data_IF_966263433873
#
_entry.id   IF_966263433873
#
_cell.length_a   1.000
_cell.length_b   1.000
_cell.length_c   1.000
_cell.angle_alpha   90.00
_cell.angle_beta   90.00
_cell.angle_gamma   90.00
#
_symmetry.space_group_name_H-M   'P 1'
#
loop_
_entity.id
_entity.type
_entity.pdbx_description
1 polymer ?
#
# COMPACT_ATOMS: atom_id res chain seq x y z
N UNK A 1 -15.62 0.27 24.82
CA UNK A 1 -14.79 -1.04 24.29
C UNK A 1 -13.96 -0.72 23.32
N UNK A 2 -13.06 -1.21 23.75
CA UNK A 2 -11.71 -0.64 22.66
C UNK A 2 -11.83 -1.86 21.76
N UNK A 3 -12.03 -1.55 20.43
CA UNK A 3 -12.14 -2.72 19.16
C UNK A 3 -10.88 -2.36 18.41
N UNK A 4 -10.37 -3.26 17.32
CA UNK A 4 -10.05 -3.18 15.90
C UNK A 4 -10.97 -3.40 14.79
N UNK A 5 -10.65 -2.57 13.36
CA UNK A 5 -11.75 -2.70 12.40
C UNK A 5 -10.65 -3.42 11.45
N UNK A 6 -11.25 -4.43 10.96
CA UNK A 6 -10.31 -5.20 9.58
C UNK A 6 -10.87 -5.10 8.30
N UNK A 7 -11.08 -4.43 6.86
CA UNK A 7 -11.53 -4.55 6.32
C UNK A 7 -10.43 -5.62 5.31
N UNK A 8 -11.12 -6.76 3.91
CA UNK A 8 -10.55 -8.02 3.43
C UNK A 8 -9.90 -9.10 4.90
N UNK A 9 -10.41 -9.13 6.17
CA UNK A 9 -10.54 -10.34 6.86
C UNK A 9 -10.63 -11.85 6.34
N UNK A 10 -11.48 -12.14 5.49
CA UNK A 10 -11.62 -13.63 4.89
C UNK A 10 -10.21 -13.89 3.93
N UNK A 11 -9.06 -13.33 4.03
CA UNK A 11 -7.99 -13.82 3.37
C UNK A 11 -6.65 -12.84 3.51
N UNK A 12 -5.45 -13.48 2.59
CA UNK A 12 -4.33 -12.69 2.78
C UNK A 12 -4.15 -12.18 3.98
N UNK A 13 -3.71 -10.63 3.55
CA UNK A 13 -3.20 -9.82 4.85
C UNK A 13 -3.87 -9.34 6.08
N UNK A 14 -5.03 -9.20 5.11
CA UNK A 14 -6.36 -8.72 6.51
C UNK A 14 -6.33 -9.85 7.24
N UNK A 15 -6.80 -11.47 6.87
CA UNK A 15 -7.04 -12.30 7.88
C UNK A 15 -5.56 -12.99 8.30
N UNK A 16 -4.30 -12.20 8.05
CA UNK A 16 -3.04 -12.33 9.11
C UNK A 16 -2.69 -11.32 9.89
N UNK A 17 -3.16 -10.11 9.56
CA UNK A 17 -3.67 -8.95 10.39
C UNK A 17 -4.28 -9.23 11.66
N UNK A 18 -5.68 -9.63 11.66
CA UNK A 18 -6.34 -10.21 12.44
C UNK A 18 -6.06 -11.16 13.34
N UNK A 19 -5.21 -12.53 12.85
CA UNK A 19 -4.50 -13.66 13.90
C UNK A 19 -2.99 -12.45 14.63
N UNK A 20 -2.85 -11.53 14.34
CA UNK A 20 -1.49 -11.20 14.91
C UNK A 20 -1.66 -9.73 15.80
N UNK A 21 -2.79 -9.38 15.69
CA UNK A 21 -2.98 -7.70 16.20
C UNK A 21 -3.01 -8.36 18.07
N UNK A 22 -3.97 -9.28 18.43
CA UNK A 22 -4.36 -9.74 20.11
C UNK A 22 -2.45 -9.62 20.28
N UNK A 23 -1.32 -9.86 20.13
CA UNK A 23 -0.21 -10.06 20.42
C UNK A 23 0.45 -8.80 20.83
N UNK A 24 -0.37 -7.76 19.84
CA UNK A 24 0.66 -6.20 19.68
C UNK A 24 -0.36 -5.17 19.95
N UNK A 25 -1.68 -5.06 20.28
CA UNK A 25 -2.11 -4.48 20.79
C UNK A 25 -3.02 -4.70 21.80
N UNK A 26 -2.27 -4.32 23.29
CA UNK A 26 -2.85 -4.74 24.72
C UNK A 26 -4.21 -4.24 25.35
N UNK A 27 -4.93 -4.75 25.37
CA UNK A 27 -6.12 -4.17 26.03
C UNK A 27 -7.56 -4.33 25.14
N UNK A 28 -7.42 -4.63 23.90
CA UNK A 28 -8.35 -4.99 22.66
C UNK A 28 -9.81 -5.78 23.66
N UNK A 29 -10.87 -5.14 23.27
CA UNK A 29 -11.90 -6.32 23.72
C UNK A 29 -12.28 -6.74 22.75
N UNK A 30 -12.42 -6.58 22.21
CA UNK A 30 -13.58 -6.75 20.64
C UNK A 30 -12.40 -6.72 19.29
N UNK A 31 -12.66 -7.56 18.31
CA UNK A 31 -12.35 -7.60 16.68
C UNK A 31 -13.30 -7.60 15.52
N UNK A 32 -13.76 -6.15 15.07
CA UNK A 32 -14.74 -6.25 13.96
C UNK A 32 -14.01 -6.78 12.45
N UNK A 33 -14.44 -7.97 12.16
CA UNK A 33 -13.87 -8.61 10.69
C UNK A 33 -14.87 -8.01 9.89
N UNK A 34 -14.33 -7.54 8.34
CA UNK A 34 -15.35 -7.17 7.43
C UNK A 34 -14.91 -7.78 5.94
N UNK A 35 -15.50 -8.44 5.57
CA UNK A 35 -15.43 -8.70 4.26
C UNK A 35 -16.51 -9.47 3.93
N UNK A 36 -17.07 -9.87 2.46
CA UNK A 36 -17.59 -10.96 1.86
C UNK A 36 -18.24 -12.16 2.06
N UNK A 37 -16.76 -12.86 2.46
CA UNK A 37 -17.10 -14.17 2.33
C UNK A 37 -17.17 -15.09 4.23
N UNK A 38 -18.62 -14.91 4.63
CA UNK A 38 -19.08 -14.64 6.30
C UNK A 38 -18.30 -16.65 6.59
N UNK A 39 -18.45 -16.92 5.91
CA UNK A 39 -17.61 -18.43 6.26
C UNK A 39 -16.27 -18.73 6.97
N UNK A 40 -15.70 -17.77 6.19
CA UNK A 40 -14.39 -17.93 6.29
C UNK A 40 -13.84 -16.76 7.65
N UNK A 41 -14.70 -15.99 7.53
CA UNK A 41 -14.60 -15.14 8.82
C UNK A 41 -14.82 -15.68 10.28
N UNK A 42 -15.69 -16.43 10.19
CA UNK A 42 -16.71 -17.60 11.18
C UNK A 42 -14.93 -18.30 11.58
N UNK A 43 -14.53 -19.19 10.49
CA UNK A 43 -13.71 -19.91 10.57
C UNK A 43 -12.34 -19.39 11.33
N UNK A 44 -11.99 -17.77 10.92
CA UNK A 44 -11.16 -17.14 11.34
C UNK A 44 -11.38 -16.63 12.88
N UNK A 45 -12.79 -16.24 13.14
CA UNK A 45 -12.83 -16.02 14.56
C UNK A 45 -12.83 -16.93 15.67
N UNK A 46 -12.98 -18.33 15.27
CA UNK A 46 -12.80 -19.30 16.45
C UNK A 46 -11.47 -19.68 16.45
N UNK A 47 -10.88 -19.14 16.06
CA UNK A 47 -9.29 -19.00 16.47
C UNK A 47 -8.69 -17.78 16.97
N UNK A 48 -9.32 -17.20 17.15
CA UNK A 48 -8.37 -15.34 17.47
C UNK A 48 -8.81 -15.83 19.00
N UNK A 49 -7.86 -15.22 19.84
CA UNK A 49 -7.61 -15.37 21.80
C UNK A 49 -8.72 -14.07 21.93
N UNK A 50 -9.51 -13.15 21.22
CA UNK A 50 -10.25 -12.53 21.58
C UNK A 50 -11.77 -12.36 20.53
N UNK A 51 -12.69 -11.62 21.28
CA UNK A 51 -13.95 -11.58 20.70
C UNK A 51 -13.49 -10.94 19.30
N UNK A 52 -14.51 -11.80 18.04
CA UNK A 52 -14.63 -11.04 16.89
C UNK A 52 -15.86 -11.16 16.50
N UNK A 53 -16.22 -9.70 15.74
CA UNK A 53 -17.65 -9.87 15.03
C UNK A 53 -17.10 -10.04 13.99
N UNK A 54 -18.13 -10.34 12.83
CA UNK A 54 -18.01 -11.20 11.61
C UNK A 54 -19.15 -9.78 11.24
N UNK A 55 -19.13 -9.04 10.00
CA UNK A 55 -19.43 -8.22 8.90
C UNK A 55 -19.21 -9.19 7.39
N UNK A 56 -20.59 -9.67 6.95
CA UNK A 56 -20.39 -9.88 5.18
C UNK A 56 -21.45 -8.94 4.40
N UNK A 57 -19.80 -7.78 4.07
CA UNK A 57 -20.67 -6.48 3.02
C UNK A 57 -18.76 -6.35 2.38
N UNK A 58 -20.11 -6.34 1.43
CA UNK A 58 -19.59 -6.20 -0.30
C UNK A 58 -19.01 -4.29 0.49
N UNK A 59 -18.06 -3.84 0.51
CA UNK A 59 -17.89 -2.22 0.70
C UNK A 59 -17.83 -1.52 -0.61
N UNK A 60 -17.91 -1.81 -2.06
CA UNK A 60 -18.31 -1.01 -2.64
C UNK A 60 -19.84 -0.91 -2.89
N UNK A 61 -20.43 -1.83 -2.21
CA UNK A 61 -21.67 -1.69 -2.09
C UNK A 61 -22.27 -0.68 -1.27
N UNK A 62 -22.81 0.75 -1.27
CA UNK A 62 -22.83 1.46 -0.54
C UNK A 62 -24.66 1.40 0.59
N UNK A 63 -25.65 0.59 0.32
CA UNK A 63 -26.23 -0.02 1.07
C UNK A 63 -25.70 -0.85 2.39
N UNK A 64 -24.76 -1.74 1.81
CA UNK A 64 -24.38 -2.40 2.89
C UNK A 64 -23.43 -2.12 3.98
N UNK A 65 -22.76 -1.18 3.20
CA UNK A 65 -21.85 -0.15 4.01
C UNK A 65 -23.02 0.69 5.73
N UNK A 66 -23.80 0.52 4.81
CA UNK A 66 -24.57 1.26 6.50
C UNK A 66 -25.00 0.32 7.18
N UNK A 67 -24.87 -0.73 6.95
CA UNK A 67 -24.73 -2.06 8.31
C UNK A 67 -23.39 -1.84 9.10
N UNK A 68 -22.57 -1.40 8.66
CA UNK A 68 -21.38 -0.68 9.48
C UNK A 68 -21.72 0.60 10.23
N UNK A 69 -22.16 1.64 9.07
CA UNK A 69 -22.44 2.79 10.40
C UNK A 69 -23.03 2.42 11.37
N UNK A 70 -24.25 2.26 10.83
CA UNK A 70 -25.20 1.68 11.96
C UNK A 70 -25.09 1.16 12.75
N UNK A 71 -23.76 0.01 12.91
CA UNK A 71 -23.41 -0.45 13.90
C UNK A 71 -22.32 0.56 15.16
N UNK A 72 -21.27 1.40 14.31
CA UNK A 72 -20.53 2.01 14.75
C UNK A 72 -21.30 3.11 15.54
N UNK A 73 -22.94 3.20 15.38
CA UNK A 73 -23.29 4.52 15.67
C UNK A 73 -24.42 4.09 17.12
N UNK A 74 -25.11 2.76 16.89
CA UNK A 74 -25.09 2.37 17.86
C UNK A 74 -24.29 1.65 19.03
N UNK A 75 -22.68 1.23 18.87
CA UNK A 75 -22.27 1.05 19.71
C UNK A 75 -20.92 2.11 20.25
N UNK A 76 -21.26 2.78 19.54
CA UNK A 76 -20.38 3.92 20.15
C UNK A 76 -18.59 3.14 20.30
N UNK A 77 -17.98 2.74 19.52
CA UNK A 77 -16.84 1.73 20.25
C UNK A 77 -15.40 3.24 19.92
N UNK A 78 -14.64 2.61 20.98
CA UNK A 78 -13.40 3.03 21.02
C UNK A 78 -12.65 2.22 20.22
N UNK A 79 -12.26 2.69 18.68
CA UNK A 79 -11.66 2.04 17.44
C UNK A 79 -10.10 2.79 17.84
N UNK A 80 -9.20 1.62 17.88
CA UNK A 80 -7.99 1.73 18.43
C UNK A 80 -7.17 1.63 16.97
N UNK A 81 -7.01 0.11 16.69
CA UNK A 81 -6.45 -0.21 15.05
C UNK A 81 -7.85 0.47 13.81
N UNK A 82 -7.54 0.55 12.74
CA UNK A 82 -8.09 0.46 11.52
C UNK A 82 -7.21 -0.02 10.74
N UNK A 83 -7.48 -1.31 10.38
CA UNK A 83 -6.96 -1.90 9.14
C UNK A 83 -7.88 -2.27 7.98
N UNK A 84 -7.27 -1.29 6.69
CA UNK A 84 -8.20 -0.96 5.97
C UNK A 84 -6.90 -1.94 4.70
N UNK A 85 -7.65 -3.62 4.48
CA UNK A 85 -6.68 -4.72 3.62
C UNK A 85 -7.56 -5.26 2.44
N UNK A 86 -8.76 -4.63 2.42
CA UNK A 86 -9.86 -5.10 1.24
C UNK A 86 -8.72 -4.08 -0.06
N UNK A 87 -8.76 -5.08 -1.48
CA UNK A 87 -8.43 -4.85 -2.73
C UNK A 87 -7.94 -5.89 -3.13
N UNK A 88 -8.13 -5.63 -4.60
CA UNK A 88 -7.86 -6.51 -5.77
C UNK A 88 -6.71 -5.73 -6.84
N UNK A 89 -6.42 -6.50 -7.59
CA UNK A 89 -5.64 -5.78 -8.91
C UNK A 89 -6.32 -7.26 -10.15
N UNK A 90 -6.64 -6.84 -11.18
CA UNK A 90 -6.47 -7.78 -12.23
C UNK A 90 -5.00 -7.10 -13.68
N UNK A 91 -4.46 -7.58 -13.67
CA UNK A 91 -3.02 -8.12 -15.01
C UNK A 91 -3.83 -7.79 -16.23
N UNK A 92 -3.27 -6.75 -16.76
CA UNK A 92 -3.79 -6.57 -18.40
C UNK A 92 -3.63 -5.07 -18.15
N UNK A 93 -3.60 -4.64 -20.03
CA UNK A 93 -3.99 -3.86 -20.48
C UNK A 93 -5.09 -2.83 -20.76
N UNK A 94 -5.03 -1.47 -20.62
CA UNK A 94 -6.42 -1.05 -20.11
C UNK A 94 -6.75 -0.98 -21.91
N UNK A 95 -8.51 -0.90 -21.74
CA UNK A 95 -9.39 -1.68 -22.20
C UNK A 95 -9.10 -3.25 -23.21
N UNK A 96 -8.38 -4.17 -22.55
CA UNK A 96 -8.15 -5.80 -22.69
C UNK A 96 -8.79 -5.90 -21.43
N UNK A 97 -9.01 -5.71 -20.65
CA UNK A 97 -9.73 -6.14 -19.21
C UNK A 97 -11.28 -5.42 -19.58
N UNK A 98 -12.08 -6.96 -18.70
CA UNK A 98 -13.60 -6.19 -18.43
C UNK A 98 -13.47 -4.97 -17.84
N UNK A 99 -14.35 -3.85 -18.08
CA UNK A 99 -14.77 -2.60 -17.85
C UNK A 99 -14.82 -2.94 -15.85
N UNK A 100 -15.82 -3.85 -15.61
CA UNK A 100 -15.77 -4.09 -14.30
C UNK A 100 -15.21 -4.16 -13.72
N UNK A 101 -13.84 -5.10 -14.01
CA UNK A 101 -12.66 -5.35 -13.20
C UNK A 101 -11.78 -4.08 -13.54
N UNK A 102 -11.69 -3.31 -14.24
CA UNK A 102 -11.07 -1.81 -14.35
C UNK A 102 -11.80 -1.21 -13.01
N UNK A 103 -12.83 -0.90 -13.14
CA UNK A 103 -13.45 0.28 -12.57
C UNK A 103 -13.70 -0.31 -11.33
N UNK A 104 -13.77 -1.87 -11.19
CA UNK A 104 -13.99 -2.17 -9.59
C UNK A 104 -12.74 -2.05 -8.81
N UNK A 105 -11.60 -2.01 -9.95
CA UNK A 105 -9.98 -2.43 -8.62
C UNK A 105 -10.26 0.03 -8.26
N UNK A 106 -11.12 0.81 -8.98
CA UNK A 106 -11.04 2.06 -8.51
C UNK A 106 -12.31 1.88 -7.35
N UNK A 107 -13.35 1.49 -7.27
CA UNK A 107 -14.35 1.28 -6.39
C UNK A 107 -14.10 0.91 -4.84
N UNK A 108 -13.38 -0.80 -5.28
CA UNK A 108 -12.85 -1.54 -3.92
C UNK A 108 -11.41 -0.76 -3.39
N UNK A 109 -10.60 -0.09 -4.38
CA UNK A 109 -9.35 0.24 -3.25
C UNK A 109 -8.99 1.59 -3.33
N UNK A 110 -9.85 2.50 -3.78
CA UNK A 110 -10.11 3.42 -3.47
C UNK A 110 -11.07 4.40 -2.64
N UNK A 111 -12.67 4.10 -3.59
CA UNK A 111 -13.69 4.91 -2.77
C UNK A 111 -14.02 3.86 -1.30
N UNK A 112 -14.14 2.72 -1.23
CA UNK A 112 -14.41 1.76 -0.27
C UNK A 112 -13.34 2.35 1.00
N UNK A 113 -11.91 2.29 0.51
CA UNK A 113 -11.28 2.55 1.62
C UNK A 113 -11.55 3.62 2.22
N UNK A 114 -11.67 5.10 1.54
CA UNK A 114 -12.06 6.14 1.57
C UNK A 114 -13.27 6.45 2.55
N UNK A 115 -14.36 5.83 2.06
CA UNK A 115 -15.82 5.61 3.03
C UNK A 115 -15.52 4.77 4.07
N UNK A 116 -14.79 3.83 4.27
CA UNK A 116 -14.74 3.10 5.30
C UNK A 116 -13.99 3.98 6.36
N UNK A 117 -12.82 4.91 5.98
CA UNK A 117 -12.15 5.35 6.85
C UNK A 117 -12.66 7.22 7.55
N UNK A 118 -13.48 7.01 6.32
CA UNK A 118 -14.57 8.36 6.93
C UNK A 118 -15.49 7.99 7.82
N UNK A 119 -15.98 7.15 7.94
CA UNK A 119 -17.03 6.34 8.54
C UNK A 119 -16.34 5.67 10.03
N UNK A 120 -15.41 5.49 9.82
CA UNK A 120 -14.73 4.82 11.01
C UNK A 120 -13.77 6.23 11.80
N UNK A 121 -13.22 7.04 11.59
CA UNK A 121 -12.70 8.17 12.27
C UNK A 121 -13.22 8.74 13.15
N UNK A 122 -14.66 9.37 12.97
CA UNK A 122 -15.30 9.68 14.38
C UNK A 122 -15.08 8.86 15.46
N UNK A 123 -14.59 7.55 15.55
CA UNK A 123 -14.61 6.70 16.78
C UNK A 123 -13.15 6.58 16.95
N UNK A 124 -12.52 7.35 16.52
CA UNK A 124 -11.04 7.23 16.97
C UNK A 124 -10.47 7.86 17.83
N UNK A 125 -9.74 7.49 19.19
CA UNK A 125 -9.34 8.58 19.70
C UNK A 125 -7.88 8.41 19.72
N UNK A 126 -6.98 9.39 20.39
CA UNK A 126 -5.59 9.46 20.81
C UNK A 126 -5.07 8.48 20.69
N UNK A 127 -3.84 8.17 20.22
CA UNK A 127 -3.12 6.86 20.11
C UNK A 127 -3.92 5.55 19.41
N UNK A 128 -4.74 6.22 18.53
CA UNK A 128 -5.29 4.99 17.37
C UNK A 128 -4.16 4.97 16.58
N UNK A 129 -4.00 4.26 15.66
CA UNK A 129 -3.69 3.98 14.55
C UNK A 129 -4.31 2.95 13.28
N UNK A 130 -4.00 3.81 12.36
CA UNK A 130 -5.12 3.18 10.84
C UNK A 130 -3.88 2.67 9.83
N UNK A 131 -3.99 1.55 9.44
CA UNK A 131 -3.12 0.83 8.84
C UNK A 131 -3.69 0.80 7.08
N UNK A 132 -3.05 1.53 6.27
CA UNK A 132 -4.01 1.08 4.76
C UNK A 132 -2.42 0.83 3.82
N UNK A 133 -3.18 -0.81 3.32
CA UNK A 133 -2.96 -1.57 2.29
C UNK A 133 -2.28 -0.65 0.88
N UNK A 134 -1.37 -0.15 0.51
CA UNK A 134 -1.32 0.13 -0.42
C UNK A 134 0.12 -0.97 -1.32
N UNK A 135 0.73 -0.73 -1.83
CA UNK A 135 1.74 -1.76 -2.33
C UNK A 135 3.05 -0.97 -3.07
N UNK A 136 3.70 -1.77 -3.43
CA UNK A 136 5.29 -1.03 -4.16
C UNK A 136 4.82 -0.84 -5.43
N UNK A 137 3.52 -1.29 -6.06
CA UNK A 137 3.46 -0.84 -7.32
C UNK A 137 2.63 0.65 -7.03
N UNK A 138 2.60 1.28 -6.16
CA UNK A 138 2.26 2.86 -5.67
C UNK A 138 3.75 3.71 -5.73
N UNK A 139 4.80 2.95 -6.01
CA UNK A 139 6.15 3.59 -6.04
C UNK A 139 6.40 4.16 -7.55
N UNK A 140 5.63 3.35 -8.35
CA UNK A 140 6.21 3.72 -9.83
C UNK A 140 4.93 3.15 -10.57
N UNK A 141 4.30 3.69 -12.29
CA UNK A 141 3.51 3.64 -12.78
C UNK A 141 4.06 2.03 -13.46
N UNK A 142 3.39 1.22 -13.57
CA UNK A 142 3.03 0.01 -14.07
C UNK A 142 2.46 -0.55 -15.35
N UNK A 143 3.01 -0.42 -16.58
CA UNK A 143 1.97 -0.96 -17.86
C UNK A 143 2.05 -2.31 -17.74
N UNK A 144 0.99 -2.51 -18.33
CA UNK A 144 -0.44 -4.16 -17.56
C UNK A 144 -0.58 -4.48 -16.04
N UNK A 145 -0.59 -2.97 -15.82
CA UNK A 145 -0.94 -3.11 -14.21
C UNK A 145 -1.26 -1.81 -14.65
N UNK A 146 -1.71 -0.87 -15.00
CA UNK A 146 -1.74 0.22 -14.44
C UNK A 146 -2.92 0.87 -13.61
N UNK A 147 -4.28 0.59 -13.65
CA UNK A 147 -5.28 0.90 -13.01
C UNK A 147 -5.08 0.36 -11.69
N UNK A 148 -4.49 -0.50 -11.32
CA UNK A 148 -4.52 -1.32 -10.02
C UNK A 148 -2.86 0.08 -9.31
N UNK A 149 -1.79 0.04 -10.27
CA UNK A 149 -0.74 1.01 -9.53
C UNK A 149 -1.41 2.31 -9.24
N UNK A 150 -2.14 2.84 -10.30
CA UNK A 150 -3.14 4.53 -10.33
C UNK A 150 -3.54 3.80 -8.77
N UNK A 151 -4.33 3.14 -8.23
CA UNK A 151 -5.29 2.84 -7.06
C UNK A 151 -4.58 2.98 -5.81
N UNK A 152 -3.20 2.37 -6.09
CA UNK A 152 -1.83 1.75 -5.10
C UNK A 152 -1.05 3.40 -4.77
N UNK A 153 -1.16 4.34 -5.95
CA UNK A 153 -0.56 5.71 -5.45
C UNK A 153 -1.51 6.58 -4.96
N UNK A 154 -2.78 6.41 -5.24
CA UNK A 154 -3.68 7.06 -4.91
C UNK A 154 -4.19 6.65 -3.01
N UNK A 155 -3.70 5.32 -2.31
CA UNK A 155 -3.84 4.82 -1.27
C UNK A 155 -2.31 5.47 -0.05
N UNK A 156 -1.27 5.50 -0.94
CA UNK A 156 0.13 6.09 -0.61
C UNK A 156 -0.17 7.53 -0.35
N UNK A 157 -0.62 8.45 -1.37
CA UNK A 157 -0.36 9.92 -0.89
C UNK A 157 -1.72 10.31 -0.33
N UNK A 158 -3.07 9.52 -0.35
CA UNK A 158 -3.84 9.77 0.83
C UNK A 158 -3.31 9.67 2.10
N UNK A 159 -2.61 8.65 2.25
CA UNK A 159 -2.55 7.93 3.78
C UNK A 159 -1.01 9.05 4.30
N UNK A 160 -0.44 9.15 3.46
CA UNK A 160 0.13 10.81 3.53
C UNK A 160 -0.18 12.07 3.85
N UNK A 161 -1.28 12.21 3.37
CA UNK A 161 -1.86 13.52 3.69
C UNK A 161 -2.55 13.20 4.57
N UNK A 162 -3.32 12.61 5.07
CA UNK A 162 -4.37 12.09 6.08
C UNK A 162 -3.34 11.67 7.27
N UNK A 163 -2.41 11.28 7.36
CA UNK A 163 -1.19 11.14 8.69
C UNK A 163 -0.93 12.58 9.31
N UNK A 164 -1.01 14.13 8.22
CA UNK A 164 -0.41 15.32 8.64
C UNK A 164 -1.84 15.95 9.56
N UNK A 165 -3.06 15.99 8.86
CA UNK A 165 -4.29 16.04 8.82
C UNK A 165 -5.10 15.60 10.57
N UNK A 166 -4.53 14.30 11.04
CA UNK A 166 -4.51 13.40 12.17
C UNK A 166 -3.76 13.79 13.20
N UNK A 167 -2.32 14.50 12.70
CA UNK A 167 -1.67 14.64 13.82
C UNK A 167 -1.98 15.52 14.88
N UNK A 168 -2.57 16.35 14.84
CA UNK A 168 -3.40 17.10 16.22
C UNK A 168 -3.98 16.23 16.63
N UNK A 169 -4.67 15.17 16.13
CA UNK A 169 -5.80 13.99 17.45
C UNK A 169 -4.51 13.04 17.75
N UNK A 170 -3.35 13.01 17.30
CA UNK A 170 -2.50 11.81 17.55
C UNK A 170 -2.98 10.85 17.32
N UNK A 171 -3.30 10.60 16.11
CA UNK A 171 -3.52 9.23 15.34
C UNK A 171 -2.23 9.11 14.07
N UNK A 172 -2.10 7.71 14.05
CA UNK A 172 -1.26 7.31 13.56
C UNK A 172 -1.13 6.75 12.22
N UNK A 173 -1.25 7.07 11.26
CA UNK A 173 -1.48 6.80 9.88
C UNK A 173 0.08 5.68 9.26
N UNK A 174 -0.10 5.04 8.90
CA UNK A 174 0.73 3.74 8.24
C UNK A 174 0.61 3.58 6.81
N UNK A 175 1.23 3.82 5.49
CA UNK A 175 0.58 3.20 4.43
C UNK A 175 1.59 1.48 4.30
N UNK A 176 1.25 0.64 4.44
CA UNK A 176 2.09 -0.56 4.22
C UNK A 176 2.37 -0.72 2.68
N UNK A 177 3.31 -1.15 2.54
CA UNK A 177 3.70 -0.58 1.26
C UNK A 177 4.81 -2.09 0.34
N UNK A 178 3.73 -3.79 0.95
CA UNK A 178 4.46 -4.96 -0.08
C UNK A 178 4.88 -4.77 -1.43
N UNK A 179 6.33 -5.78 -1.37
CA UNK A 179 6.36 -6.41 -2.61
C UNK A 179 4.95 -7.46 -3.30
N UNK A 180 5.45 -8.39 -4.07
CA UNK A 180 4.44 -9.78 -4.11
C UNK A 180 4.73 -10.27 -2.68
N UNK A 181 3.36 -10.62 -2.37
CA UNK A 181 3.46 -11.41 -1.28
C UNK A 181 2.37 -12.87 -1.33
N UNK A 182 2.96 -14.01 -1.08
CA UNK A 182 2.49 -15.18 -1.17
C UNK A 182 0.41 -15.16 -0.63
N UNK A 183 -0.60 -14.87 -1.30
CA UNK A 183 -1.83 -14.95 -1.17
C UNK A 183 -2.53 -15.02 -2.01
N UNK A 184 -4.18 -15.14 -1.90
CA UNK A 184 -4.70 -15.15 -3.12
C UNK A 184 -5.01 -14.45 -4.17
N UNK A 185 -4.03 -13.34 -3.50
CA UNK A 185 -4.39 -11.85 -4.30
C UNK A 185 -3.47 -12.47 -5.82
N UNK A 186 -3.05 -13.19 -6.14
CA UNK A 186 -2.55 -13.61 -7.57
C UNK A 186 -3.48 -14.58 -7.90
N UNK A 187 -3.89 -15.33 -7.44
CA UNK A 187 -5.31 -16.34 -8.26
C UNK A 187 -6.28 -15.15 -8.89
N UNK A 188 -6.21 -13.94 -8.08
CA UNK A 188 -7.49 -13.18 -8.46
C UNK A 188 -6.67 -12.10 -9.54
N UNK A 189 -5.46 -11.67 -9.69
CA UNK A 189 -4.85 -11.09 -10.12
C UNK A 189 -4.55 -11.67 -12.04
N UNK A 190 -4.28 -12.88 -11.97
CA UNK A 190 -3.98 -13.41 -13.07
C UNK A 190 -5.17 -13.60 -14.02
N UNK A 191 -5.25 -13.37 -15.20
CA UNK A 191 -6.39 -13.43 -16.37
C UNK A 191 -5.89 -14.65 -17.08
N UNK A 192 -4.21 -14.76 -17.73
CA UNK A 192 -3.45 -15.70 -18.48
C UNK A 192 -2.83 -16.54 -17.75
N UNK A 193 -3.43 -16.58 -16.70
CA UNK A 193 -2.83 -17.80 -15.88
C UNK A 193 -1.30 -18.30 -15.39
N UNK A 194 -0.18 -17.30 -16.12
CA UNK A 194 1.18 -17.43 -16.04
C UNK A 194 1.33 -15.61 -15.01
N UNK A 195 2.31 -16.26 -13.87
CA UNK A 195 2.90 -15.25 -12.70
C UNK A 195 4.27 -14.84 -13.76
N UNK A 196 4.73 -13.57 -13.85
CA UNK A 196 5.97 -13.40 -13.93
C UNK A 196 7.03 -13.79 -13.15
N UNK A 197 8.15 -14.83 -13.75
CA UNK A 197 8.77 -15.33 -13.16
C UNK A 197 10.01 -14.71 -11.89
N UNK A 198 9.94 -13.45 -12.38
CA UNK A 198 10.73 -12.51 -11.21
C UNK A 198 10.00 -12.21 -10.24
N UNK A 199 8.27 -12.03 -10.19
CA UNK A 199 7.49 -11.96 -9.12
C UNK A 199 7.48 -13.44 -8.08
N UNK A 200 7.58 -14.62 -8.99
CA UNK A 200 7.65 -15.93 -7.91
C UNK A 200 8.79 -15.79 -6.85
N UNK A 201 10.16 -15.35 -7.38
CA UNK A 201 11.12 -15.84 -7.10
C UNK A 201 11.29 -14.49 -5.75
N UNK A 202 10.51 -13.33 -5.71
CA UNK A 202 10.41 -12.14 -4.47
C UNK A 202 9.33 -12.50 -3.82
N UNK A 203 8.33 -13.07 -3.84
CA UNK A 203 6.97 -13.61 -3.06
C UNK A 203 8.13 -13.59 -1.77
N UNK A 204 7.09 -12.25 -1.10
CA UNK A 204 6.83 -12.21 0.50
C UNK A 204 6.18 -13.22 1.06
N UNK A 205 6.49 -13.93 2.86
CA UNK A 205 5.52 -14.28 3.51
C UNK A 205 4.57 -13.57 4.04
N UNK A 206 3.19 -13.98 4.06
CA UNK A 206 2.21 -12.44 4.41
C UNK A 206 2.54 -12.19 6.02
N UNK A 207 2.80 -13.85 6.27
CA UNK A 207 3.04 -13.29 8.21
C UNK A 207 4.31 -12.39 8.76
N UNK A 208 5.26 -12.40 7.91
CA UNK A 208 6.46 -11.99 7.81
C UNK A 208 6.18 -10.31 7.22
N UNK A 209 5.23 -9.77 6.80
CA UNK A 209 4.84 -8.50 6.24
C UNK A 209 4.36 -8.06 7.10
N UNK A 210 3.04 -8.67 7.81
CA UNK A 210 2.03 -7.75 8.23
C UNK A 210 2.47 -7.77 9.80
N UNK A 211 3.89 -8.56 10.19
CA UNK A 211 4.10 -8.59 11.67
C UNK A 211 5.30 -7.28 11.77
N UNK A 212 5.94 -7.03 10.59
CA UNK A 212 6.52 -5.83 9.69
C UNK A 212 5.78 -4.44 9.99
N UNK A 213 4.33 -4.85 9.45
CA UNK A 213 3.73 -3.24 9.20
C UNK A 213 3.33 -3.01 10.73
N UNK A 214 2.71 -4.29 11.75
CA UNK A 214 2.02 -3.67 12.32
C UNK A 214 2.90 -2.91 13.62
N UNK A 215 4.37 -3.63 13.41
CA UNK A 215 5.50 -2.83 14.36
C UNK A 215 5.71 -1.28 13.92
N UNK A 216 5.79 -1.52 12.69
CA UNK A 216 6.37 -0.08 11.80
C UNK A 216 5.11 0.76 12.50
N UNK A 217 4.06 0.59 12.59
CA UNK A 217 2.51 1.03 12.85
C UNK A 217 3.11 1.83 13.90
N UNK A 218 3.07 1.13 14.97
CA UNK A 218 3.41 1.29 16.44
C UNK A 218 4.39 2.20 16.94
N UNK A 219 6.00 1.57 16.02
CA UNK A 219 6.65 3.25 16.16
C UNK A 219 6.37 4.27 15.17
N UNK A 220 5.14 4.48 14.71
CA UNK A 220 4.86 6.06 13.94
C UNK A 220 5.32 5.63 12.70
N UNK A 221 5.81 4.57 11.85
CA UNK A 221 6.58 5.22 10.80
C UNK A 221 5.60 5.38 9.75
N UNK A 222 5.69 6.40 8.92
CA UNK A 222 5.08 6.76 7.54
C UNK A 222 4.56 5.64 6.73
N UNK A 223 5.59 5.41 6.51
CA UNK A 223 5.66 3.70 5.43
C UNK A 223 6.27 2.65 6.04
N UNK A 224 5.85 1.27 5.78
CA UNK A 224 6.17 0.09 5.49
C UNK A 224 6.64 -0.74 4.40
N UNK A 225 7.66 -1.01 4.17
CA UNK A 225 8.34 -1.71 3.30
C UNK A 225 8.96 -2.56 3.66
N UNK A 226 8.56 -3.93 3.10
CA UNK A 226 9.00 -5.17 3.69
C UNK A 226 10.36 -5.75 2.70
N UNK A 227 11.62 -6.06 3.33
CA UNK A 227 12.43 -6.90 2.67
C UNK A 227 13.57 -5.67 1.99
N UNK A 228 15.06 -6.29 1.82
CA UNK A 228 15.43 -5.03 1.58
C UNK A 228 15.77 -4.67 0.23
N UNK A 229 15.57 -5.76 -0.81
CA UNK A 229 15.34 -5.27 -2.35
C UNK A 229 14.08 -4.20 -2.47
N UNK A 230 12.99 -4.17 -1.62
CA UNK A 230 11.75 -3.43 -1.71
C UNK A 230 12.34 -2.17 -1.37
N UNK A 231 13.51 -1.99 -0.40
CA UNK A 231 13.49 -0.98 0.54
C UNK A 231 14.59 -0.52 -1.11
N UNK A 232 15.27 -1.47 -1.28
CA UNK A 232 16.04 -0.67 -2.80
C UNK A 232 15.61 0.34 -3.84
N UNK A 233 14.09 -0.41 -4.03
CA UNK A 233 13.42 -0.30 -5.26
C UNK A 233 12.24 1.17 -4.96
N UNK A 234 11.90 0.94 -3.43
CA UNK A 234 11.78 2.27 -2.82
C UNK A 234 12.66 3.64 -2.71
N UNK A 235 14.01 3.38 -2.27
CA UNK A 235 15.13 4.43 -2.84
C UNK A 235 15.34 4.95 -3.90
N UNK A 236 15.32 3.77 -5.09
CA UNK A 236 15.28 4.13 -6.32
C UNK A 236 14.77 5.50 -7.05
N UNK A 237 13.48 4.63 -6.67
CA UNK A 237 11.96 5.88 -7.37
C UNK A 237 12.40 7.12 -6.76
N UNK A 238 12.99 7.52 -5.65
CA UNK A 238 12.35 8.68 -5.34
C UNK A 238 14.12 9.28 -5.68
N UNK A 239 15.16 8.54 -6.39
CA UNK A 239 16.13 9.64 -6.67
C UNK A 239 16.01 9.95 -7.97
N UNK A 240 15.59 8.58 -8.73
CA UNK A 240 15.47 8.43 -10.35
C UNK A 240 14.12 9.11 -11.03
N UNK A 241 14.03 10.01 -11.80
CA UNK A 241 12.38 10.34 -12.80
C UNK A 241 11.82 9.02 -13.24
N UNK A 242 10.45 8.93 -13.12
CA UNK A 242 9.72 7.76 -13.37
C UNK A 242 10.30 7.04 -14.61
N UNK A 243 10.33 8.45 -15.73
CA UNK A 243 10.31 8.15 -17.19
C UNK A 243 11.67 7.53 -17.25
N UNK A 244 12.88 7.36 -16.76
CA UNK A 244 14.19 6.61 -16.83
C UNK A 244 13.83 5.95 -16.55
N UNK A 245 13.16 5.29 -15.60
CA UNK A 245 13.01 3.73 -14.42
C UNK A 245 12.43 3.40 -15.62
N UNK A 246 11.62 3.69 -16.02
CA UNK A 246 10.33 3.27 -17.11
C UNK A 246 10.96 2.77 -18.63
N UNK A 247 11.62 3.44 -18.79
CA UNK A 247 12.77 3.44 -20.33
C UNK A 247 13.40 2.48 -19.94
N UNK A 248 14.55 2.34 -18.78
CA UNK A 248 15.23 1.40 -18.37
C UNK A 248 14.70 0.07 -18.68
N UNK A 249 13.49 -0.09 -18.01
CA UNK A 249 12.83 -1.45 -17.75
C UNK A 249 12.18 -1.79 -18.58
N UNK A 250 11.35 -1.08 -19.74
CA UNK A 250 11.23 -1.62 -21.51
C UNK A 250 11.88 -1.81 -21.95
N UNK A 251 13.37 -1.37 -21.77
CA UNK A 251 14.64 -1.59 -23.00
C UNK A 251 15.30 -2.92 -22.23
N UNK A 252 15.24 -3.22 -21.38
CA UNK A 252 15.60 -4.83 -20.27
C UNK A 252 14.63 -5.83 -20.87
N UNK A 253 13.35 -5.25 -21.48
CA UNK A 253 12.35 -6.08 -21.32
C UNK A 253 12.32 -6.66 -22.83
N UNK A 254 12.46 -5.43 -23.90
CA UNK A 254 12.40 -5.75 -25.24
C UNK A 254 14.05 -6.76 -25.58
N UNK A 255 15.56 -6.69 -24.68
CA UNK A 255 16.17 -7.17 -24.97
C UNK A 255 16.21 -8.60 -24.75
N UNK A 256 15.18 -8.54 -23.88
CA UNK A 256 15.30 -9.99 -22.75
C UNK A 256 14.16 -11.01 -24.15
N UNK A 257 12.90 -10.42 -24.62
CA UNK A 257 12.49 -10.76 -25.72
C UNK A 257 13.15 -10.60 -27.07
N UNK A 258 14.20 -9.90 -27.83
CA UNK A 258 14.29 -10.03 -28.95
C UNK A 258 15.51 -9.89 -29.28
N UNK A 259 16.38 -10.14 -28.48
CA UNK A 259 17.87 -10.86 -28.75
C UNK A 259 18.81 -10.24 -29.38
N UNK A 260 18.61 -9.05 -30.21
CA UNK A 260 19.94 -8.15 -30.91
C UNK A 260 19.89 -7.43 -31.25
N UNK A 261 18.77 -6.35 -31.13
CA UNK A 261 18.97 -4.73 -31.78
C UNK A 261 18.69 -3.93 -31.12
N UNK A 262 18.56 -3.90 -29.57
CA UNK A 262 18.69 -2.73 -28.45
C UNK A 262 19.62 -2.91 -28.18
N UNK A 263 21.21 -2.92 -28.11
CA UNK A 263 22.46 -2.52 -26.81
C UNK A 263 22.46 -1.40 -27.05
N UNK A 264 22.26 -0.76 -29.13
CA UNK A 264 22.81 0.37 -28.98
C UNK A 264 21.96 1.72 -28.82
N UNK A 265 20.69 1.68 -28.53
CA UNK A 265 19.73 1.99 -27.88
C UNK A 265 20.43 2.09 -26.05
N UNK A 266 19.63 0.83 -25.79
CA UNK A 266 20.95 0.97 -24.33
C UNK A 266 21.86 1.32 -23.49
N UNK A 267 22.88 1.36 -24.22
CA UNK A 267 24.17 2.33 -24.37
C UNK A 267 24.09 3.51 -24.19
N UNK A 268 23.18 4.29 -25.44
CA UNK A 268 22.86 5.84 -25.68
C UNK A 268 21.78 6.09 -24.45
N UNK A 269 21.03 5.12 -23.70
CA UNK A 269 19.90 5.91 -22.80
C UNK A 269 20.89 5.42 -21.59
N UNK A 270 21.59 4.93 -21.22
CA UNK A 270 22.12 4.89 -20.01
C UNK A 270 23.66 6.16 -20.05
N UNK A 271 24.07 6.49 -20.95
CA UNK A 271 25.23 7.52 -21.27
C UNK A 271 24.60 8.76 -20.96
N UNK A 272 22.56 9.05 -21.71
CA UNK A 272 22.15 9.97 -21.06
C UNK A 272 21.81 9.87 -19.54
N UNK A 273 21.55 8.95 -19.00
CA UNK A 273 21.32 8.94 -17.64
C UNK A 273 22.36 9.09 -16.75
N UNK A 274 23.76 8.84 -17.27
CA UNK A 274 24.97 9.22 -16.40
C UNK A 274 25.52 10.42 -16.69
N UNK A 275 24.73 11.54 -17.73
CA UNK A 275 25.00 12.67 -17.99
C UNK A 275 23.98 13.56 -17.16
N UNK A 276 23.07 12.56 -16.99
CA UNK A 276 21.19 13.71 -15.66
C UNK A 276 21.91 13.57 -14.37
N UNK A 277 22.85 12.38 -14.40
CA UNK A 277 23.00 12.43 -12.89
C UNK A 277 24.66 12.77 -12.67
N UNK A 278 25.37 13.25 -13.49
CA UNK A 278 26.80 14.38 -13.31
C UNK A 278 26.07 16.14 -13.26
N UNK A 279 24.68 16.32 -14.31
CA UNK A 279 24.31 17.03 -14.41
C UNK A 279 23.43 17.64 -12.44
N UNK A 280 23.26 16.09 -12.19
CA UNK A 280 22.93 16.60 -10.74
C UNK A 280 23.19 16.52 -9.78
N UNK A 281 24.83 16.11 -9.94
CA UNK A 281 25.80 16.52 -8.45
C UNK A 281 26.37 17.66 -8.75
N UNK A 282 26.25 18.30 -9.91
CA UNK A 282 27.02 19.53 -10.43
C UNK A 282 25.96 20.43 -9.98
N UNK A 283 24.58 20.74 -9.82
CA UNK A 283 23.49 21.32 -9.52
C UNK A 283 23.48 21.34 -7.76
N UNK A 284 23.55 20.17 -7.28
CA UNK A 284 23.66 19.92 -5.59
C UNK A 284 25.10 20.46 -5.18
N UNK A 285 26.39 20.06 -5.97
CA UNK A 285 27.64 20.80 -5.34
C UNK A 285 27.44 22.66 -5.89
N UNK A 286 26.86 22.99 -6.74
CA UNK A 286 26.82 24.97 -6.84
C UNK A 286 25.61 25.27 -5.95
N UNK A 287 24.68 24.34 -5.40
CA UNK A 287 23.66 24.68 -4.37
C UNK A 287 23.99 24.76 -3.35
N UNK A 288 25.24 24.07 -2.20
CA UNK A 288 25.61 24.02 -1.43
C UNK A 288 26.77 25.12 -1.63
N UNK A 289 27.80 25.47 -2.76
CA UNK A 289 28.44 26.42 -2.47
C UNK A 289 27.27 28.04 -2.53
N UNK A 290 26.17 27.79 -2.93
CA UNK A 290 25.48 29.06 -2.56
C UNK A 290 24.96 29.36 -1.16
N UNK A 291 24.81 28.07 -0.61
CA UNK A 291 24.62 28.05 0.50
C UNK A 291 25.83 28.58 1.41
N UNK A 292 27.04 28.20 1.30
CA UNK A 292 28.22 28.40 2.14
C UNK A 292 28.37 30.17 1.78
N UNK A 293 28.35 30.19 0.65
CA UNK A 293 28.29 32.08 0.03
C UNK A 293 27.18 32.69 0.98
N UNK A 294 25.55 32.46 1.04
CA UNK A 294 24.59 33.53 1.50
C UNK A 294 24.97 33.13 3.04
N UNK A 295 25.42 31.60 3.57
CA UNK A 295 25.80 32.05 5.32
C UNK A 295 27.02 32.94 5.54
N UNK A 296 28.08 32.86 4.56
CA UNK A 296 29.31 33.59 4.90
C UNK A 296 28.89 35.58 5.00
N UNK A 297 28.10 35.71 3.80
CA UNK A 297 27.45 37.28 3.70
C UNK A 297 26.26 37.07 4.64
N UNK A 298 25.44 36.66 5.61
CA UNK A 298 24.67 36.64 6.48
C UNK A 298 25.52 37.03 8.12
N UNK A 299 27.41 36.29 8.20
CA UNK A 299 27.89 36.27 9.27
C UNK A 299 28.40 37.65 9.16
N UNK A 300 28.93 38.28 8.41
CA UNK A 300 29.56 39.81 7.62
C UNK A 300 28.93 40.79 8.34
N UNK A 301 27.43 40.52 8.78
CA UNK A 301 26.22 41.71 8.98
C UNK A 301 26.45 41.89 9.88
#
# INVERSE_FOLDING_TARGET
MKIAIITGASSGMGREAARQLADRFSGLQEVWLIARRMDRMQELERTLPIPARCFAIDLTDASQRETLENELAARKPNVKLLVNASGFGKIGTVGNLPLDDETGMVELNCKALCAVTHMVLPYMSENSRILQFASAASFLPQPGFAIYAATKAFVLSYSRALREELRPRRIGVTAVCPGPVKTEFFDIAETTGEIPLYKRLVMANPKKVVKKALRDSMMGKRVSVYGPLMKVFFLLVKVFPHDFILSLLFSLMYMLVDGHHYIEQLTSRLYQGIILLSVFAGFTILFYELLLFLYSYSCNR
#
